data_IF_476126665934
#
_entry.id   IF_476126665934
#
_cell.length_a   1.000
_cell.length_b   1.000
_cell.length_c   1.000
_cell.angle_alpha   90.00
_cell.angle_beta   90.00
_cell.angle_gamma   90.00
#
_symmetry.space_group_name_H-M   'P 1'
#
loop_
_entity.id
_entity.type
_entity.pdbx_description
1 polymer ?
#
# COMPACT_ATOMS: atom_id res chain seq x y z
N UNK A 1 -4.08 -9.45 -9.24
CA UNK A 1 -2.40 -8.56 -9.15
C UNK A 1 -3.80 -7.33 -8.88
N UNK A 2 -3.48 -6.83 -8.10
CA UNK A 2 -3.52 -5.45 -7.82
C UNK A 2 -2.60 -4.38 -8.21
N UNK A 3 -3.32 -3.37 -9.18
CA UNK A 3 -2.50 -2.19 -9.76
C UNK A 3 -2.50 -1.43 -9.04
N UNK A 4 -1.42 0.00 -8.83
CA UNK A 4 -1.33 0.73 -8.44
C UNK A 4 -2.72 2.21 -8.74
N UNK A 5 -3.67 2.59 -8.24
CA UNK A 5 -4.45 3.79 -8.93
C UNK A 5 -3.82 4.97 -9.57
N UNK A 6 -2.60 5.33 -9.24
CA UNK A 6 -1.78 6.48 -9.72
C UNK A 6 -0.88 6.45 -10.70
N UNK A 7 -0.14 5.22 -10.76
CA UNK A 7 0.51 5.00 -12.23
C UNK A 7 1.04 3.38 -12.50
N UNK A 8 -0.52 2.93 -12.33
CA UNK A 8 -0.76 1.26 -12.87
C UNK A 8 0.12 0.18 -12.36
N UNK A 9 1.45 0.15 -12.43
CA UNK A 9 2.54 -0.86 -11.59
C UNK A 9 1.87 -1.64 -10.48
N UNK A 10 2.18 -2.36 -9.93
CA UNK A 10 2.15 -3.64 -9.01
C UNK A 10 1.91 -3.03 -7.60
N UNK A 11 0.36 -2.51 -7.08
CA UNK A 11 0.19 -2.19 -5.91
C UNK A 11 0.38 -3.64 -5.11
N UNK A 12 1.31 -3.07 -3.88
CA UNK A 12 1.46 -3.97 -2.70
C UNK A 12 1.30 -2.90 -1.21
N UNK A 13 0.36 -2.10 -0.92
CA UNK A 13 0.04 -1.25 -0.15
C UNK A 13 -0.88 -0.78 -0.74
N UNK A 14 -2.24 -1.12 0.49
CA UNK A 14 -3.30 -0.32 0.42
C UNK A 14 -3.54 0.95 1.43
N UNK A 15 -3.63 1.94 1.19
CA UNK A 15 -4.04 2.97 1.93
C UNK A 15 -5.61 3.46 2.33
N UNK A 16 -5.44 3.37 3.64
CA UNK A 16 -6.79 3.63 4.04
C UNK A 16 -7.32 5.00 4.16
N UNK A 17 -7.28 5.62 3.51
CA UNK A 17 -7.60 7.72 3.87
C UNK A 17 -8.36 7.79 2.26
N UNK A 18 -7.88 7.16 1.22
CA UNK A 18 -7.83 6.96 -0.08
C UNK A 18 -8.92 5.65 -0.65
N UNK A 19 -8.19 4.75 0.31
CA UNK A 19 -9.19 3.40 -0.05
C UNK A 19 -8.07 2.90 -1.63
N UNK A 20 -7.68 3.33 -1.71
CA UNK A 20 -7.02 2.98 -3.04
C UNK A 20 -5.23 2.28 -2.96
N UNK A 21 -5.16 1.53 -3.49
CA UNK A 21 -4.10 0.50 -3.79
C UNK A 21 -2.73 1.29 -4.49
N UNK A 22 -1.92 1.49 -3.96
CA UNK A 22 -0.68 1.90 -4.06
C UNK A 22 0.48 1.26 -4.14
N UNK A 23 1.60 1.32 -5.41
CA UNK A 23 3.10 0.80 -5.23
C UNK A 23 4.14 1.66 -4.31
N UNK A 24 4.98 1.33 -3.79
CA UNK A 24 5.61 1.63 -2.75
C UNK A 24 6.30 3.06 -2.91
N UNK A 25 6.52 3.88 -4.47
CA UNK A 25 6.95 5.32 -4.41
C UNK A 25 5.66 5.67 -4.46
N UNK A 26 4.60 5.36 -4.92
CA UNK A 26 3.39 6.08 -4.83
C UNK A 26 3.19 6.32 -3.23
N UNK A 27 3.00 5.48 -2.65
CA UNK A 27 2.97 5.23 -1.20
C UNK A 27 3.61 6.20 -0.75
N UNK A 28 5.19 6.00 -0.83
CA UNK A 28 5.54 7.05 -0.64
C UNK A 28 6.05 8.86 -0.65
N UNK A 29 5.51 8.88 -1.79
CA UNK A 29 4.97 10.34 -2.34
C UNK A 29 4.13 10.78 -1.42
N UNK A 30 2.82 10.62 -1.59
CA UNK A 30 1.44 10.26 -0.52
C UNK A 30 2.09 10.70 0.93
N UNK A 31 2.60 10.17 1.79
CA UNK A 31 3.01 9.93 3.25
C UNK A 31 4.43 11.00 3.47
N UNK A 32 5.17 11.48 2.25
CA UNK A 32 6.30 12.67 2.42
C UNK A 32 5.73 13.98 3.28
N UNK A 33 3.96 14.00 3.25
CA UNK A 33 3.25 15.26 3.68
C UNK A 33 3.14 15.02 5.16
N UNK A 34 3.98 14.90 6.34
CA UNK A 34 3.65 15.32 8.01
C UNK A 34 2.86 14.86 8.59
N UNK A 35 1.98 13.58 7.80
CA UNK A 35 0.81 13.18 8.42
C UNK A 35 1.32 11.76 8.62
N UNK A 36 0.76 10.82 9.30
CA UNK A 36 1.05 9.45 9.44
C UNK A 36 -0.12 9.16 8.94
N UNK A 37 0.33 8.28 8.08
CA UNK A 37 -0.56 7.49 7.33
C UNK A 37 -0.99 6.10 7.93
N UNK A 38 -1.89 5.23 7.99
CA UNK A 38 -2.15 3.65 7.91
C UNK A 38 -2.19 3.16 6.37
N UNK A 39 -1.37 2.42 6.69
CA UNK A 39 -1.39 1.14 5.04
C UNK A 39 -1.78 -0.34 5.73
N UNK A 40 -2.20 -1.01 4.95
CA UNK A 40 -2.08 -2.37 4.89
C UNK A 40 -1.22 -2.89 3.92
N UNK A 41 -0.26 -4.03 3.70
CA UNK A 41 0.14 -4.42 2.95
C UNK A 41 -0.49 -5.82 2.43
N UNK A 42 -0.71 -5.30 1.30
CA UNK A 42 -1.59 -6.53 0.16
C UNK A 42 -0.85 -7.33 -0.61
N UNK A 43 0.92 -7.05 -0.65
CA UNK A 43 1.60 -8.27 -1.54
C UNK A 43 1.88 -9.63 -0.47
N UNK A 44 1.54 -10.50 -1.17
CA UNK A 44 1.51 -12.33 -0.55
C UNK A 44 2.87 -12.22 0.10
N UNK A 45 4.08 -12.06 -0.37
CA UNK A 45 5.24 -11.72 0.27
C UNK A 45 5.68 -11.26 1.66
N UNK A 46 4.94 -9.89 2.18
CA UNK A 46 4.77 -9.45 3.33
C UNK A 46 3.33 -9.77 4.30
N UNK A 47 2.06 -9.85 3.80
CA UNK A 47 1.10 -10.46 3.95
C UNK A 47 1.23 -11.53 4.76
N UNK A 48 2.56 -12.83 4.51
CA UNK A 48 2.31 -13.78 5.39
C UNK A 48 3.68 -14.12 6.35
N UNK A 49 3.55 -13.35 7.66
CA UNK A 49 4.13 -12.83 8.52
C UNK A 49 3.04 -12.51 10.04
N UNK A 50 2.20 -12.71 9.58
CA UNK A 50 1.20 -12.25 10.96
C UNK A 50 -0.42 -12.81 10.35
N UNK A 51 -0.61 -14.03 9.90
CA UNK A 51 -1.63 -14.94 9.98
C UNK A 51 -1.19 -16.29 10.52
N UNK A 52 -0.49 -16.10 11.97
CA UNK A 52 -1.07 -17.43 12.45
C UNK A 52 -2.29 -17.91 12.84
N UNK A 53 -2.68 -19.08 12.30
CA UNK A 53 -3.63 -19.94 12.79
C UNK A 53 -3.41 -21.32 12.93
#
# INVERSE_FOLDING_TARGET
MITCGCCGAEAKYLVYEDNQPHCKECMLDAVECKNQVLVRVIDDAYGNKDQGQ
#
